data_IF_171964461277
#
_entry.id   IF_171964461277
#
_cell.length_a   1.000
_cell.length_b   1.000
_cell.length_c   1.000
_cell.angle_alpha   90.00
_cell.angle_beta   90.00
_cell.angle_gamma   90.00
#
_symmetry.space_group_name_H-M   'P 1'
#
loop_
_entity.id
_entity.type
_entity.pdbx_description
1 polymer ?
#
# COMPACT_ATOMS: atom_id res chain seq x y z
N UNK A 1 1.95 8.54 -24.05
CA UNK A 1 2.09 6.97 -23.99
C UNK A 1 2.85 7.01 -22.92
N UNK A 2 3.90 7.67 -22.78
CA UNK A 2 4.89 7.10 -21.40
C UNK A 2 4.30 7.28 -20.08
N UNK A 3 3.08 7.88 -20.12
CA UNK A 3 2.27 8.67 -18.52
C UNK A 3 1.60 7.70 -18.49
N UNK A 4 0.95 7.09 -19.75
CA UNK A 4 0.10 5.62 -19.43
C UNK A 4 1.13 4.43 -18.76
N UNK A 5 1.65 4.26 -19.26
CA UNK A 5 2.53 2.82 -18.97
C UNK A 5 3.32 2.79 -17.33
N UNK A 6 3.99 4.10 -17.23
CA UNK A 6 4.16 4.44 -15.68
C UNK A 6 3.11 4.25 -14.90
N UNK A 7 1.75 4.48 -14.89
CA UNK A 7 0.93 4.64 -14.39
C UNK A 7 0.03 2.77 -13.99
N UNK A 8 0.01 2.08 -15.28
CA UNK A 8 -0.20 0.55 -14.90
C UNK A 8 0.98 -0.45 -14.20
N UNK A 9 2.29 0.41 -14.46
CA UNK A 9 3.33 -0.67 -13.33
C UNK A 9 3.14 0.12 -12.25
N UNK A 10 2.76 1.04 -11.71
CA UNK A 10 2.35 1.64 -9.98
C UNK A 10 1.18 1.04 -9.95
N UNK A 11 0.13 0.79 -10.00
CA UNK A 11 -0.83 -0.42 -9.68
C UNK A 11 -0.70 -1.89 -9.66
N UNK A 12 0.12 -2.01 -10.75
CA UNK A 12 0.58 -3.62 -10.30
C UNK A 12 1.40 -3.89 -9.83
N UNK A 13 2.58 -2.72 -9.13
CA UNK A 13 3.17 -2.93 -8.41
C UNK A 13 2.46 -3.18 -6.61
N UNK A 14 1.81 -2.07 -6.66
CA UNK A 14 0.62 -2.01 -5.78
C UNK A 14 0.04 -3.50 -4.85
N UNK A 15 -0.74 -3.67 -6.07
CA UNK A 15 -1.78 -5.53 -5.98
C UNK A 15 -0.60 -6.18 -5.77
N UNK A 16 0.56 -6.37 -6.45
CA UNK A 16 1.78 -7.51 -6.32
C UNK A 16 2.46 -7.47 -4.74
N UNK A 17 2.52 -6.42 -3.95
CA UNK A 17 2.66 -5.91 -2.74
C UNK A 17 1.94 -6.08 -1.61
N UNK A 18 0.54 -5.99 -2.28
CA UNK A 18 -0.43 -6.51 -1.08
C UNK A 18 -1.03 -7.64 -0.89
N UNK A 19 -0.72 -8.36 -2.18
CA UNK A 19 -0.99 -9.91 -2.35
C UNK A 19 0.20 -10.65 -1.52
N UNK A 20 1.33 -10.14 -1.65
CA UNK A 20 2.92 -10.42 -1.00
C UNK A 20 2.49 -10.53 0.89
N UNK A 21 1.70 -9.06 0.82
CA UNK A 21 1.85 -9.01 2.76
C UNK A 21 0.29 -9.55 3.29
N UNK A 22 -0.85 -10.11 2.36
CA UNK A 22 -1.67 -11.10 2.79
C UNK A 22 -1.14 -12.62 2.60
N UNK A 23 0.16 -13.04 1.96
CA UNK A 23 0.35 -14.34 2.32
C UNK A 23 1.56 -14.23 3.37
N UNK A 24 1.91 -13.33 3.24
CA UNK A 24 2.64 -13.14 5.02
C UNK A 24 2.03 -12.98 6.06
N UNK A 25 0.64 -12.50 6.67
CA UNK A 25 0.07 -12.44 7.41
C UNK A 25 -0.85 -13.96 7.83
N UNK A 26 -1.35 -14.12 6.51
CA UNK A 26 -1.94 -16.00 6.82
C UNK A 26 -0.97 -16.55 6.87
N UNK A 27 0.72 -16.11 6.77
CA UNK A 27 2.10 -18.02 7.15
C UNK A 27 1.59 -17.51 8.54
N UNK A 28 1.97 -16.03 9.25
CA UNK A 28 2.09 -15.72 10.34
C UNK A 28 1.10 -16.58 11.72
N UNK A 29 0.08 -16.09 10.76
CA UNK A 29 -1.45 -16.30 11.98
C UNK A 29 -1.65 -17.69 11.91
N UNK A 30 -1.21 -18.62 10.84
CA UNK A 30 -1.04 -20.15 11.08
C UNK A 30 -0.26 -20.92 12.22
N UNK A 31 1.15 -19.91 11.94
CA UNK A 31 2.10 -20.80 13.01
C UNK A 31 2.55 -21.88 12.43
N UNK A 32 3.47 -22.34 13.14
CA UNK A 32 4.38 -23.98 12.86
C UNK A 32 5.92 -23.09 12.23
N UNK A 33 6.06 -22.01 12.16
CA UNK A 33 6.73 -21.21 11.47
C UNK A 33 8.36 -21.49 13.25
N UNK A 34 9.41 -21.48 12.58
CA UNK A 34 10.77 -21.12 13.30
C UNK A 34 10.82 -20.40 13.88
N UNK A 35 11.32 -19.53 14.90
CA UNK A 35 11.32 -18.46 15.35
C UNK A 35 12.62 -17.42 14.18
N UNK A 36 13.10 -17.80 13.93
CA UNK A 36 14.39 -16.81 12.87
C UNK A 36 12.99 -16.68 11.63
N UNK A 37 12.52 -18.12 11.12
CA UNK A 37 11.62 -17.52 9.67
C UNK A 37 10.19 -16.53 9.89
N UNK A 38 9.82 -17.06 11.05
CA UNK A 38 8.65 -15.78 11.87
C UNK A 38 9.10 -14.33 11.87
N UNK A 39 10.23 -13.85 12.49
CA UNK A 39 11.30 -12.94 12.12
C UNK A 39 11.33 -12.03 10.66
N UNK A 40 11.71 -13.17 10.04
CA UNK A 40 12.12 -12.71 8.80
C UNK A 40 10.78 -12.21 7.82
N UNK A 41 10.04 -13.02 7.75
CA UNK A 41 8.33 -13.06 7.60
C UNK A 41 8.00 -11.30 8.25
N UNK A 42 8.17 -11.07 9.52
CA UNK A 42 7.29 -10.35 10.28
C UNK A 42 8.20 -8.79 9.66
N UNK A 43 9.42 -8.89 9.60
CA UNK A 43 10.60 -8.06 9.27
C UNK A 43 9.75 -7.34 7.60
N UNK A 44 9.87 -8.27 6.72
CA UNK A 44 9.15 -8.17 5.31
C UNK A 44 8.23 -7.56 5.11
N UNK A 45 7.32 -8.46 6.13
CA UNK A 45 5.63 -7.56 6.17
C UNK A 45 5.75 -6.14 6.74
N UNK A 46 6.60 -5.63 7.50
CA UNK A 46 6.63 -3.92 7.63
C UNK A 46 7.22 -3.65 6.58
N UNK A 47 7.81 -3.92 6.04
CA UNK A 47 8.54 -3.10 4.72
C UNK A 47 7.72 -3.26 4.03
N UNK A 48 6.94 -4.16 3.44
CA UNK A 48 5.62 -4.03 2.38
C UNK A 48 4.34 -3.01 2.87
N UNK A 49 4.47 -3.02 3.69
CA UNK A 49 3.33 -2.64 4.65
C UNK A 49 3.96 -0.97 4.60
N UNK A 50 5.23 -0.42 4.41
CA UNK A 50 5.46 0.63 4.40
C UNK A 50 5.46 1.21 2.95
N UNK A 51 5.78 0.41 1.85
CA UNK A 51 5.75 0.48 0.54
C UNK A 51 4.48 0.51 0.03
N UNK A 52 3.14 -0.31 1.10
CA UNK A 52 1.88 0.09 0.11
C UNK A 52 1.18 1.69 0.75
N UNK A 53 1.98 2.10 1.70
CA UNK A 53 1.54 3.22 2.47
C UNK A 53 1.93 4.26 1.67
N UNK A 54 3.56 4.03 1.27
CA UNK A 54 3.71 5.09 0.85
C UNK A 54 3.45 5.33 -1.05
N UNK A 55 3.22 4.07 -1.80
CA UNK A 55 1.86 4.38 -3.22
C UNK A 55 0.62 4.77 -2.81
N UNK A 56 -0.38 5.07 -1.93
CA UNK A 56 -1.18 5.32 -1.11
C UNK A 56 -0.72 6.69 -1.22
N UNK A 57 -0.38 7.44 -0.95
CA UNK A 57 0.15 8.97 -0.02
C UNK A 57 0.29 9.21 -1.32
N UNK A 58 1.01 8.79 -2.36
CA UNK A 58 1.64 9.78 -3.37
C UNK A 58 0.37 9.52 -4.62
N UNK A 59 -0.63 8.43 -4.45
CA UNK A 59 -1.83 8.35 -5.50
C UNK A 59 -2.72 9.53 -4.51
N UNK A 60 -2.90 9.80 -3.45
CA UNK A 60 -3.91 11.08 -2.35
C UNK A 60 -3.67 12.31 -3.07
N UNK A 61 -1.96 12.40 -2.90
CA UNK A 61 -1.97 13.68 -3.50
C UNK A 61 -1.31 14.15 -4.71
N UNK A 62 -2.11 12.57 -5.61
CA UNK A 62 -2.17 13.31 -7.25
C UNK A 62 -3.10 13.57 -7.32
N UNK A 63 -4.47 13.08 -6.32
CA UNK A 63 -6.11 12.96 -6.79
C UNK A 63 -6.11 14.54 -5.71
N UNK A 64 -5.44 14.71 -4.70
CA UNK A 64 -5.49 16.23 -3.95
C UNK A 64 -5.20 17.58 -5.54
N UNK A 65 -4.16 17.28 -5.95
CA UNK A 65 -3.99 18.10 -7.23
C UNK A 65 -4.75 18.59 -8.20
N UNK A 66 -5.47 17.25 -8.57
CA UNK A 66 -6.32 17.09 -9.62
C UNK A 66 -7.69 17.73 -9.29
N UNK A 67 -8.37 17.63 -8.04
CA UNK A 67 -9.50 18.24 -7.30
C UNK A 67 -9.06 19.82 -7.20
N UNK A 68 -7.87 19.95 -6.68
CA UNK A 68 -7.26 21.79 -6.47
C UNK A 68 -7.72 22.28 -7.99
N UNK A 69 -7.62 21.88 -8.97
CA UNK A 69 -7.75 22.40 -10.19
C UNK A 69 -9.20 21.68 -10.85
N UNK A 70 -10.41 21.47 -10.29
CA UNK A 70 -11.27 20.95 -10.43
C UNK A 70 -12.52 21.90 -9.30
N UNK A 71 -12.29 23.15 -9.46
CA UNK A 71 -12.79 24.01 -8.18
C UNK A 71 -14.12 23.26 -7.15
N UNK A 72 -13.57 22.51 -6.30
CA UNK A 72 -13.74 21.64 -4.55
C UNK A 72 -13.99 20.58 -4.28
N UNK A 73 -13.48 20.46 -2.89
CA UNK A 73 -13.81 19.16 -1.98
C UNK A 73 -12.54 18.63 -2.25
N UNK A 74 -11.63 18.27 -0.70
CA UNK A 74 -10.59 18.31 -0.39
C UNK A 74 -11.08 16.56 -0.28
N UNK A 75 -10.05 15.69 -0.46
CA UNK A 75 -10.05 14.28 -0.06
C UNK A 75 -9.99 14.22 1.24
N UNK A 76 -10.99 14.30 2.06
CA UNK A 76 -11.00 14.27 3.88
C UNK A 76 -10.68 12.51 4.19
N UNK A 77 -9.40 13.07 4.70
CA UNK A 77 -9.52 11.47 5.60
C UNK A 77 -10.48 11.20 6.30
N UNK A 78 -11.43 10.64 6.40
CA UNK A 78 -12.27 10.27 7.46
C UNK A 78 -11.67 9.92 8.74
N UNK A 79 -11.71 11.06 9.42
CA UNK A 79 -11.45 10.94 10.52
C UNK A 79 -12.65 10.01 11.27
N UNK A 80 -11.80 8.99 11.60
CA UNK A 80 -12.41 8.19 12.72
C UNK A 80 -12.54 8.69 14.08
N UNK A 81 -13.96 9.25 14.25
CA UNK A 81 -14.52 9.82 15.75
C UNK A 81 -14.65 8.35 16.75
N UNK A 82 -13.67 8.35 17.56
CA UNK A 82 -13.99 7.45 18.29
C UNK A 82 -15.70 7.78 19.38
#
# INVERSE_FOLDING_TARGET
>A
MKKTMEREEVTENFDDNLERLRSIVEKLEHGGLPLDQSLKLFEEGIGISRKCMEILNNSEGKVEELLATMERIPFGRVEDKE
#
